data_IF_681039954785
#
_entry.id   IF_681039954785
#
_cell.length_a   1.000
_cell.length_b   1.000
_cell.length_c   1.000
_cell.angle_alpha   90.00
_cell.angle_beta   90.00
_cell.angle_gamma   90.00
#
_symmetry.space_group_name_H-M   'P 1'
#
loop_
_entity.id
_entity.type
_entity.pdbx_description
1 polymer ?
#
# COMPACT_ATOMS: atom_id res chain seq x y z
N UNK A 1 -7.19 -7.26 16.35
CA UNK A 1 -7.47 -8.41 15.64
C UNK A 1 -7.00 -9.31 14.84
N UNK A 2 -6.98 -10.31 14.60
CA UNK A 2 -6.49 -11.12 13.34
C UNK A 2 -6.39 -10.82 12.02
N UNK A 3 -6.02 -11.17 11.43
CA UNK A 3 -5.82 -11.06 9.48
C UNK A 3 -6.82 -12.06 8.79
N UNK A 4 -7.42 -13.34 9.68
CA UNK A 4 -8.50 -14.39 9.62
C UNK A 4 -9.49 -13.51 9.81
N UNK A 5 -10.03 -13.01 11.19
CA UNK A 5 -11.27 -11.83 11.26
C UNK A 5 -11.21 -11.19 10.48
N UNK A 6 -10.21 -10.23 9.86
CA UNK A 6 -10.52 -9.45 8.92
C UNK A 6 -10.78 -9.54 7.62
N UNK A 7 -10.29 -10.37 7.17
CA UNK A 7 -10.17 -11.13 6.31
C UNK A 7 -11.86 -12.14 6.06
N UNK A 8 -11.86 -12.35 6.99
CA UNK A 8 -13.62 -13.49 6.90
C UNK A 8 -14.68 -12.29 6.99
N UNK A 9 -14.60 -11.14 7.90
CA UNK A 9 -15.34 -10.16 7.64
C UNK A 9 -15.79 -9.43 6.46
N UNK A 10 -14.66 -9.07 5.74
CA UNK A 10 -14.36 -8.37 4.36
C UNK A 10 -14.70 -9.24 2.76
N UNK A 11 -14.81 -10.81 3.45
CA UNK A 11 -15.21 -12.00 2.62
C UNK A 11 -16.92 -11.85 2.28
N UNK A 12 -17.47 -11.71 4.30
CA UNK A 12 -18.89 -11.48 4.01
C UNK A 12 -19.22 -10.50 3.65
N UNK A 13 -18.63 -9.31 3.33
CA UNK A 13 -19.30 -8.13 2.65
C UNK A 13 -19.19 -8.44 1.08
N UNK A 14 -18.08 -8.90 0.76
CA UNK A 14 -18.16 -8.76 -0.23
C UNK A 14 -18.80 -9.87 -1.39
N UNK A 15 -19.25 -11.54 -0.53
CA UNK A 15 -20.10 -12.16 -0.68
C UNK A 15 -21.77 -11.75 -0.60
N UNK A 16 -22.08 -10.52 0.03
CA UNK A 16 -23.14 -9.49 -0.10
C UNK A 16 -23.33 -8.35 -1.30
N UNK A 17 -22.21 -7.89 -1.30
CA UNK A 17 -21.81 -6.88 -2.20
C UNK A 17 -21.51 -7.33 -3.98
N UNK A 18 -20.33 -7.97 -3.78
CA UNK A 18 -19.67 -8.06 -4.93
C UNK A 18 -19.49 -9.79 -5.11
N UNK A 19 -20.89 -10.18 -5.43
CA UNK A 19 -20.63 -11.87 -5.01
C UNK A 19 -20.11 -12.24 -6.26
N UNK A 20 -19.85 -11.38 -7.61
CA UNK A 20 -18.74 -12.16 -8.29
C UNK A 20 -17.53 -11.38 -8.36
N UNK A 21 -16.74 -10.80 -7.79
CA UNK A 21 -15.38 -10.89 -7.16
C UNK A 21 -15.57 -11.32 -6.13
N UNK A 22 -15.99 -12.50 -4.89
CA UNK A 22 -15.96 -13.16 -4.10
C UNK A 22 -16.01 -14.45 -4.71
N UNK A 23 -16.33 -14.91 -5.99
CA UNK A 23 -16.35 -16.18 -6.18
C UNK A 23 -15.11 -16.39 -7.25
N UNK A 24 -14.38 -15.27 -7.84
CA UNK A 24 -12.88 -15.25 -8.12
C UNK A 24 -12.22 -15.30 -7.03
N UNK A 25 -12.10 -15.20 -5.98
CA UNK A 25 -11.23 -15.80 -5.03
C UNK A 25 -11.26 -17.36 -5.43
N UNK A 26 -9.99 -17.69 -4.82
CA UNK A 26 -9.23 -18.73 -5.49
C UNK A 26 -9.25 -19.86 -3.82
N UNK A 27 -9.66 -21.02 -3.34
CA UNK A 27 -9.80 -20.93 -2.08
C UNK A 27 -7.77 -21.42 -2.12
N UNK A 28 -7.17 -21.78 -0.82
CA UNK A 28 -5.99 -22.03 -0.16
C UNK A 28 -5.24 -22.92 -0.62
N UNK A 29 -4.45 -22.90 -1.05
CA UNK A 29 -3.38 -24.14 -1.78
C UNK A 29 -2.91 -25.39 -0.15
N UNK A 30 -2.14 -26.12 -0.45
CA UNK A 30 -1.83 -27.28 0.74
C UNK A 30 -0.65 -26.67 1.31
N UNK A 31 -0.45 -26.67 2.67
CA UNK A 31 0.71 -26.18 3.34
C UNK A 31 2.16 -26.20 2.84
N UNK A 32 2.01 -27.55 2.04
CA UNK A 32 3.44 -28.01 1.99
C UNK A 32 3.52 -27.10 0.45
N UNK A 33 2.60 -26.62 -0.23
CA UNK A 33 2.97 -25.61 -1.56
C UNK A 33 3.38 -24.00 -1.12
N UNK A 34 2.65 -23.81 0.31
CA UNK A 34 2.75 -22.20 0.77
C UNK A 34 4.20 -22.98 1.50
N UNK A 35 4.89 -23.48 2.17
CA UNK A 35 6.26 -23.69 2.33
C UNK A 35 6.91 -23.16 1.25
N UNK A 36 6.84 -24.12 0.21
CA UNK A 36 7.60 -24.15 -0.80
C UNK A 36 8.20 -22.73 -1.62
N UNK A 37 6.52 -21.80 -1.73
CA UNK A 37 6.77 -20.66 -2.21
C UNK A 37 7.46 -19.54 -1.29
N UNK A 38 7.35 -19.79 0.42
CA UNK A 38 8.11 -19.28 1.40
C UNK A 38 9.95 -18.85 1.05
N UNK A 39 9.61 -20.27 0.90
CA UNK A 39 11.23 -21.00 0.63
C UNK A 39 12.08 -20.36 -0.50
N UNK A 40 11.16 -20.12 -1.93
CA UNK A 40 11.75 -19.39 -2.75
C UNK A 40 11.75 -18.18 -3.12
N UNK A 41 11.35 -17.45 -2.12
CA UNK A 41 11.19 -16.03 -1.69
C UNK A 41 11.89 -15.32 -1.11
N UNK A 42 11.67 -15.33 0.20
CA UNK A 42 12.24 -14.54 1.85
C UNK A 42 11.35 -15.19 2.88
N UNK A 43 11.62 -15.43 4.02
CA UNK A 43 11.14 -15.91 5.53
C UNK A 43 9.58 -14.61 5.73
N UNK A 44 8.50 -15.93 5.44
CA UNK A 44 7.41 -15.01 5.77
C UNK A 44 7.04 -14.43 7.23
N UNK A 45 6.39 -13.11 7.53
CA UNK A 45 5.81 -12.84 8.72
C UNK A 45 4.52 -14.11 9.62
N UNK A 46 4.47 -14.27 10.10
CA UNK A 46 3.10 -14.87 10.54
C UNK A 46 2.14 -14.41 9.85
N UNK A 47 1.56 -13.00 9.36
CA UNK A 47 0.62 -12.73 8.92
C UNK A 47 0.22 -12.86 7.28
N UNK A 48 1.60 -12.97 6.77
CA UNK A 48 1.64 -13.34 5.57
C UNK A 48 1.29 -15.10 5.37
N UNK A 49 1.65 -15.79 6.18
CA UNK A 49 1.19 -17.16 5.89
C UNK A 49 0.35 -17.40 6.60
N UNK A 50 -0.58 -16.71 7.51
CA UNK A 50 -1.77 -16.88 7.29
C UNK A 50 -2.83 -16.08 6.55
N UNK A 51 -2.41 -15.30 5.49
CA UNK A 51 -2.93 -14.84 4.17
C UNK A 51 -3.22 -15.59 3.45
N UNK A 52 -2.27 -16.14 2.99
CA UNK A 52 -1.81 -17.78 1.69
C UNK A 52 -2.77 -19.07 2.55
N UNK A 53 -2.82 -18.63 4.17
CA UNK A 53 -3.77 -19.91 4.30
C UNK A 53 -5.36 -20.09 4.28
N UNK A 54 -5.85 -18.72 3.88
CA UNK A 54 -7.14 -18.12 3.32
C UNK A 54 -7.67 -18.05 1.75
N UNK A 55 -6.31 -17.78 0.83
CA UNK A 55 -7.17 -17.92 -0.33
C UNK A 55 -5.84 -18.17 -1.28
N UNK A 56 -5.76 -18.89 -2.86
CA UNK A 56 -4.51 -18.74 -3.64
C UNK A 56 -4.80 -17.49 -4.79
N UNK A 57 -4.97 -16.66 -4.13
CA UNK A 57 -4.98 -15.39 -5.14
C UNK A 57 -6.61 -15.54 -6.00
N UNK A 58 -7.04 -14.45 -7.01
CA UNK A 58 -7.48 -13.91 -7.55
C UNK A 58 -7.82 -14.93 -9.19
N UNK A 59 -9.12 -15.64 -9.63
CA UNK A 59 -9.07 -16.43 -10.96
C UNK A 59 -8.89 -14.26 -11.65
N UNK A 60 -8.06 -14.65 -12.74
CA UNK A 60 -7.64 -13.62 -13.80
C UNK A 60 -8.35 -13.91 -15.29
N UNK A 61 -9.59 -13.22 -15.33
CA UNK A 61 -10.41 -13.84 -16.61
C UNK A 61 -9.31 -13.71 -17.93
N UNK A 62 -8.96 -14.53 -18.74
CA UNK A 62 -8.32 -14.55 -20.05
C UNK A 62 -9.36 -14.93 -21.03
N UNK A 63 -9.00 -14.01 -22.15
CA UNK A 63 -9.70 -13.66 -23.06
C UNK A 63 -11.15 -13.20 -23.28
N UNK A 64 -11.57 -12.29 -23.17
CA UNK A 64 -13.26 -11.31 -22.92
C UNK A 64 -14.02 -12.29 -22.69
N UNK A 65 -13.69 -12.93 -21.16
CA UNK A 65 -14.26 -13.28 -20.37
C UNK A 65 -15.13 -12.17 -19.76
N UNK A 66 -15.77 -12.65 -18.52
CA UNK A 66 -16.62 -11.65 -17.80
C UNK A 66 -15.66 -10.96 -16.89
N UNK A 67 -15.51 -10.15 -16.90
CA UNK A 67 -14.93 -9.56 -15.93
C UNK A 67 -15.47 -9.22 -14.42
N UNK A 68 -14.19 -9.54 -13.46
CA UNK A 68 -15.19 -9.92 -11.74
C UNK A 68 -14.14 -8.63 -10.99
N UNK A 69 -14.09 -7.59 -11.67
CA UNK A 69 -13.41 -7.15 -10.35
C UNK A 69 -12.01 -7.23 -9.79
N UNK A 70 -11.67 -6.30 -9.00
CA UNK A 70 -10.80 -6.78 -8.22
C UNK A 70 -10.67 -6.91 -6.38
N UNK A 71 -10.07 -7.25 -5.85
CA UNK A 71 -10.30 -7.93 -4.25
C UNK A 71 -9.99 -6.28 -3.56
N UNK A 72 -8.52 -5.87 -4.20
CA UNK A 72 -8.14 -4.62 -3.30
C UNK A 72 -8.14 -3.93 -4.49
N UNK A 73 -7.95 -1.68 -3.97
CA UNK A 73 -8.32 -1.56 -4.45
C UNK A 73 -7.34 -1.24 -6.49
N UNK A 74 -8.00 -1.52 -7.32
CA UNK A 74 -7.49 -1.81 -8.83
C UNK A 74 -5.92 -2.74 -8.64
N UNK A 75 -6.20 -3.98 -7.45
CA UNK A 75 -5.01 -4.66 -6.88
C UNK A 75 -5.36 -5.96 -7.30
N UNK A 76 -5.23 -6.89 -7.85
CA UNK A 76 -5.59 -8.44 -8.50
C UNK A 76 -4.83 -9.08 -7.45
N UNK A 77 -5.14 -9.95 -6.42
CA UNK A 77 -4.73 -10.99 -5.51
C UNK A 77 -3.37 -11.98 -6.33
N UNK A 78 -2.41 -12.24 -6.10
CA UNK A 78 -1.54 -13.04 -6.86
C UNK A 78 -1.65 -14.60 -6.07
N UNK A 79 -1.47 -15.53 -7.19
CA UNK A 79 -1.67 -16.93 -6.34
C UNK A 79 -0.06 -17.34 -5.91
N UNK A 80 0.26 -18.45 -5.54
CA UNK A 80 1.60 -18.31 -5.27
C UNK A 80 2.59 -18.48 -6.27
N UNK A 81 2.27 -19.36 -7.35
CA UNK A 81 3.10 -18.87 -8.43
C UNK A 81 3.96 -17.74 -8.89
N UNK A 82 2.68 -16.76 -9.31
CA UNK A 82 2.61 -15.45 -9.88
C UNK A 82 3.30 -14.61 -8.24
N UNK A 83 3.47 -15.40 -7.22
CA UNK A 83 4.06 -14.08 -5.71
C UNK A 83 5.46 -14.74 -6.10
N UNK A 84 5.79 -15.88 -6.62
CA UNK A 84 7.34 -16.43 -6.86
C UNK A 84 8.01 -15.82 -8.10
N UNK A 85 7.27 -16.01 -8.75
CA UNK A 85 7.72 -15.61 -10.41
C UNK A 85 7.99 -13.99 -10.39
N UNK A 86 6.88 -12.92 -9.59
CA UNK A 86 7.30 -11.96 -10.10
C UNK A 86 7.74 -11.61 -8.71
N UNK A 87 8.38 -12.11 -7.63
CA UNK A 87 9.91 -11.86 -6.81
C UNK A 87 10.49 -12.01 -7.54
N UNK A 88 10.94 -13.31 -8.04
CA UNK A 88 11.91 -13.65 -8.74
C UNK A 88 12.26 -12.45 -9.87
N UNK A 89 11.61 -12.24 -10.82
CA UNK A 89 11.58 -11.30 -11.70
C UNK A 89 12.25 -9.55 -11.43
N UNK A 90 11.81 -9.29 -10.14
CA UNK A 90 12.20 -8.01 -9.58
C UNK A 90 13.67 -8.18 -9.09
N UNK A 91 13.83 -9.58 -8.76
CA UNK A 91 14.78 -9.76 -7.64
C UNK A 91 16.29 -9.58 -9.05
N UNK A 92 16.26 -10.33 -10.37
CA UNK A 92 16.68 -10.07 -11.07
C UNK A 92 17.10 -8.92 -12.23
N UNK A 93 15.64 -8.32 -12.22
CA UNK A 93 16.27 -6.90 -12.50
C UNK A 93 15.78 -5.87 -11.73
N UNK A 94 16.52 -5.61 -11.13
CA UNK A 94 16.54 -4.34 -10.27
C UNK A 94 16.42 -3.12 -10.95
N UNK A 95 15.57 -2.46 -10.27
CA UNK A 95 15.77 -0.95 -10.30
C UNK A 95 17.22 -0.22 -10.75
N UNK A 96 17.08 0.63 -11.95
CA UNK A 96 17.94 1.51 -11.88
C UNK A 96 18.30 2.53 -10.95
N UNK A 97 19.63 2.04 -9.96
CA UNK A 97 19.99 2.72 -9.01
C UNK A 97 21.08 3.64 -8.80
N UNK A 98 21.79 4.12 -10.16
CA UNK A 98 22.77 4.68 -10.46
C UNK A 98 22.89 5.66 -9.79
N UNK A 99 22.15 6.56 -9.58
CA UNK A 99 21.59 7.96 -9.30
C UNK A 99 22.01 7.99 -7.65
N UNK A 100 21.78 7.01 -7.23
CA UNK A 100 22.04 6.75 -5.72
C UNK A 100 23.23 6.31 -5.04
N UNK A 101 24.12 6.08 -5.85
CA UNK A 101 25.22 5.42 -5.84
C UNK A 101 25.77 4.64 -5.27
N UNK A 102 27.01 3.70 -5.82
CA UNK A 102 26.93 1.63 -5.77
C UNK A 102 26.93 1.40 -4.03
N UNK A 103 27.01 2.20 -3.25
CA UNK A 103 26.35 1.01 -2.35
C UNK A 103 25.09 1.24 -1.26
N UNK A 104 23.98 1.92 -2.07
CA UNK A 104 22.90 2.14 -1.62
C UNK A 104 21.86 1.02 -1.49
N UNK A 105 22.42 0.42 -2.09
CA UNK A 105 21.72 -1.52 -1.67
C UNK A 105 22.15 -2.01 -1.40
N UNK A 106 23.24 -1.69 -0.61
CA UNK A 106 23.51 -2.43 0.93
C UNK A 106 23.12 -1.59 1.96
N UNK A 107 22.96 -0.39 1.98
CA UNK A 107 22.25 0.87 2.55
C UNK A 107 20.62 0.63 2.99
N UNK A 108 20.00 0.62 1.79
CA UNK A 108 18.62 0.17 1.48
C UNK A 108 18.06 -1.42 2.58
N UNK A 109 19.20 -2.09 2.38
CA UNK A 109 18.88 -3.60 2.72
C UNK A 109 18.99 -3.44 4.63
N UNK A 110 19.76 -2.60 5.06
CA UNK A 110 19.76 -1.98 6.06
C UNK A 110 19.09 -1.37 7.08
N UNK A 111 18.39 -0.46 6.26
CA UNK A 111 17.03 0.20 6.79
C UNK A 111 16.13 -0.73 7.18
N UNK A 112 15.43 -0.12 8.51
CA UNK A 112 14.19 -1.03 9.06
C UNK A 112 12.74 -0.96 8.48
N UNK A 113 11.84 -1.79 8.05
CA UNK A 113 10.69 -1.89 7.32
C UNK A 113 9.93 -1.06 7.51
N UNK A 114 9.08 -0.57 6.56
CA UNK A 114 8.45 1.07 6.28
C UNK A 114 9.46 2.19 5.59
N UNK A 115 10.72 2.07 5.92
CA UNK A 115 11.58 2.99 5.33
C UNK A 115 11.74 2.88 3.83
N UNK A 116 11.65 4.21 2.75
CA UNK A 116 11.95 4.22 1.56
C UNK A 116 13.07 3.48 1.18
N UNK A 117 13.34 2.45 0.44
CA UNK A 117 14.54 1.71 -0.44
C UNK A 117 14.78 2.24 -1.87
N UNK A 118 13.64 3.17 -2.39
CA UNK A 118 14.49 3.52 -3.70
C UNK A 118 14.52 2.66 -5.23
N UNK A 119 14.18 1.01 -4.62
CA UNK A 119 14.24 0.07 -5.31
C UNK A 119 13.91 -1.25 -4.35
N UNK A 120 13.47 -2.28 -5.42
CA UNK A 120 12.94 -3.51 -4.88
C UNK A 120 14.04 -4.30 -4.03
N UNK A 121 13.16 -4.39 -2.92
CA UNK A 121 13.77 -5.52 -1.91
C UNK A 121 13.35 -7.15 -1.96
N UNK A 122 14.26 -7.81 -1.79
CA UNK A 122 14.38 -9.09 -1.52
C UNK A 122 13.32 -9.83 -0.41
N UNK A 123 13.11 -8.91 0.74
CA UNK A 123 12.40 -8.86 1.62
C UNK A 123 10.96 -8.08 1.20
N UNK A 124 10.35 -7.27 -0.08
CA UNK A 124 9.20 -7.04 -0.78
C UNK A 124 8.34 -8.21 -0.93
N UNK A 125 7.42 -8.89 0.10
CA UNK A 125 6.40 -10.17 -0.88
C UNK A 125 5.59 -9.35 -1.49
N UNK A 126 5.71 -9.33 -2.94
CA UNK A 126 4.24 -9.28 -3.36
C UNK A 126 3.03 -9.93 -2.90
N UNK A 127 1.59 -9.38 -2.91
CA UNK A 127 0.45 -10.28 -2.54
C UNK A 127 -0.55 -9.51 -3.61
N UNK A 128 -0.24 -8.35 -4.36
CA UNK A 128 -1.32 -8.10 -5.22
C UNK A 128 -0.65 -7.41 -6.74
N UNK A 129 -1.22 -7.37 -7.64
CA UNK A 129 -0.71 -6.90 -9.05
C UNK A 129 -1.77 -5.94 -9.43
N UNK A 130 -1.38 -4.77 -9.91
CA UNK A 130 -2.08 -3.74 -10.46
C UNK A 130 -1.86 -3.81 -12.13
N UNK A 131 -2.82 -4.03 -13.01
CA UNK A 131 -2.47 -3.87 -14.01
C UNK A 131 -1.95 -3.57 -14.96
N UNK A 132 -1.53 -2.33 -14.52
CA UNK A 132 0.05 -1.15 -15.20
C UNK A 132 1.03 -2.24 -14.70
N UNK A 133 1.14 -3.00 -13.80
CA UNK A 133 2.09 -3.85 -13.38
C UNK A 133 3.02 -3.29 -12.03
N UNK A 134 2.46 -2.30 -11.51
CA UNK A 134 2.87 -2.15 -9.90
C UNK A 134 2.32 -3.28 -8.77
N UNK A 135 2.58 -3.39 -7.87
CA UNK A 135 2.77 -4.62 -6.98
C UNK A 135 2.43 -3.76 -5.70
N UNK A 136 1.51 -4.50 -5.00
CA UNK A 136 1.05 -4.56 -3.45
C UNK A 136 1.90 -5.26 -2.63
N UNK A 137 3.10 -4.95 -2.04
CA UNK A 137 3.83 -5.69 -0.99
C UNK A 137 4.08 -5.15 0.25
N UNK A 138 4.44 -6.70 1.15
CA UNK A 138 4.76 -6.35 2.34
C UNK A 138 5.73 -6.42 2.51
N UNK A 139 6.91 -5.56 3.44
CA UNK A 139 7.73 -5.08 3.77
C UNK A 139 8.37 -6.66 5.20
N UNK A 140 9.36 -7.37 5.02
CA UNK A 140 9.38 -8.55 5.74
C UNK A 140 11.15 -7.72 6.38
N UNK A 141 11.74 -7.02 6.12
CA UNK A 141 12.69 -6.82 6.45
C UNK A 141 12.24 -5.96 8.23
N UNK A 142 13.40 -6.00 9.29
CA UNK A 142 12.94 -6.05 10.67
C UNK A 142 12.70 -4.24 11.15
N UNK A 143 12.24 -4.14 12.14
CA UNK A 143 11.86 -2.95 12.75
C UNK A 143 10.82 -3.25 13.13
N UNK A 144 10.20 -1.84 13.77
CA UNK A 144 8.84 -1.53 14.35
C UNK A 144 7.69 -1.82 13.42
N UNK A 145 7.51 -1.99 12.16
CA UNK A 145 6.99 -1.72 11.14
C UNK A 145 7.30 -2.93 9.74
N UNK A 146 7.53 -4.62 10.42
CA UNK A 146 7.85 -5.58 9.96
C UNK A 146 6.42 -5.52 9.78
N UNK A 147 6.39 -6.20 8.51
CA UNK A 147 4.51 -6.95 8.65
C UNK A 147 3.87 -5.43 7.57
N UNK A 148 4.16 -4.35 7.09
CA UNK A 148 3.52 -2.70 7.11
C UNK A 148 3.35 -3.47 5.17
N UNK A 149 2.42 -2.86 4.76
CA UNK A 149 2.00 -2.79 3.62
C UNK A 149 1.97 -1.72 2.61
N UNK A 150 2.51 -1.98 1.56
CA UNK A 150 3.05 -0.54 0.76
C UNK A 150 3.03 -1.22 -0.91
N UNK A 151 2.91 0.07 -1.63
CA UNK A 151 3.15 -0.16 -2.94
C UNK A 151 4.28 -0.05 -3.58
N UNK A 152 4.84 -0.88 -4.44
CA UNK A 152 5.96 -0.99 -5.00
C UNK A 152 6.01 -0.84 -6.61
N UNK A 153 5.95 0.55 -7.72
CA UNK A 153 5.49 1.09 -8.20
C UNK A 153 6.44 0.44 -9.46
N UNK A 154 6.49 0.39 -10.90
CA UNK A 154 7.52 -0.02 -12.10
C UNK A 154 8.44 1.29 -12.00
N UNK A 155 7.85 2.41 -11.81
CA UNK A 155 8.40 3.99 -12.35
C UNK A 155 9.00 4.30 -10.87
N UNK A 156 8.14 4.75 -9.78
CA UNK A 156 8.49 5.48 -8.46
C UNK A 156 9.04 4.46 -7.37
N UNK A 157 9.25 2.76 -8.06
CA UNK A 157 9.49 2.11 -7.08
C UNK A 157 9.05 2.26 -5.65
N UNK A 158 9.49 2.46 -4.74
CA UNK A 158 8.93 2.47 -3.21
C UNK A 158 8.64 3.96 -2.98
N UNK A 159 8.53 5.05 -3.39
CA UNK A 159 8.70 6.38 -2.83
C UNK A 159 7.39 6.98 -1.46
N UNK A 160 6.85 5.90 -1.69
CA UNK A 160 5.52 6.13 -0.82
C UNK A 160 5.75 5.85 0.27
N UNK A 161 5.15 6.07 1.53
CA UNK A 161 5.09 5.62 2.59
C UNK A 161 4.06 4.89 3.13
N UNK A 162 4.23 3.28 3.74
CA UNK A 162 3.46 1.97 3.59
C UNK A 162 2.03 2.45 3.49
N UNK A 163 1.26 2.09 3.13
CA UNK A 163 -0.44 1.76 2.93
C UNK A 163 -1.09 1.86 4.33
N UNK A 164 -0.50 0.71 5.12
CA UNK A 164 -0.69 0.51 6.18
C UNK A 164 0.27 -0.04 7.24
N UNK A 165 0.09 -0.43 8.71
CA UNK A 165 1.07 -1.12 9.40
C UNK A 165 1.08 -2.29 9.63
N UNK A 166 -0.14 -3.25 8.84
CA UNK A 166 0.10 -4.58 9.11
C UNK A 166 -0.98 -4.92 7.86
N UNK A 167 -1.23 -6.49 7.14
CA UNK A 167 -2.02 -6.66 6.62
C UNK A 167 -3.45 -7.04 7.00
N UNK A 168 -3.67 -7.33 8.25
CA UNK A 168 -5.33 -7.22 9.14
C UNK A 168 -5.35 -5.89 9.24
N UNK A 169 -4.62 -4.70 9.21
CA UNK A 169 -5.29 -3.17 9.14
C UNK A 169 -5.43 -2.79 8.20
N UNK A 170 -4.37 -3.40 7.10
CA UNK A 170 -5.09 -2.79 5.37
C UNK A 170 -6.15 -3.95 4.60
N UNK A 171 -6.25 -4.90 5.15
CA UNK A 171 -7.97 -5.98 5.13
C UNK A 171 -8.83 -5.18 5.41
N UNK A 172 -8.95 -4.58 6.99
CA UNK A 172 -10.05 -3.98 7.40
C UNK A 172 -10.51 -2.82 7.06
N UNK A 173 -9.40 -2.09 6.69
CA UNK A 173 -9.50 -0.75 6.26
C UNK A 173 -10.16 -0.47 4.60
N UNK A 174 -9.46 -1.65 3.75
CA UNK A 174 -10.50 -1.97 2.43
C UNK A 174 -11.84 -2.30 2.72
N UNK A 175 -12.06 -3.53 3.85
CA UNK A 175 -13.56 -3.55 4.07
C UNK A 175 -14.09 -2.26 4.39
N UNK A 176 -13.85 -1.89 5.19
CA UNK A 176 -14.60 -0.81 6.02
C UNK A 176 -14.75 0.21 4.39
N UNK A 177 -14.07 0.40 3.24
CA UNK A 177 -14.03 1.34 2.31
C UNK A 177 -15.19 0.76 1.63
N UNK A 178 -15.03 -0.58 1.45
CA UNK A 178 -16.53 -1.04 0.25
C UNK A 178 -17.37 -1.24 1.36
N UNK A 179 -17.95 -1.46 2.27
CA UNK A 179 -19.30 -1.65 3.26
C UNK A 179 -19.77 0.31 3.47
N UNK A 180 -19.03 0.83 3.71
CA UNK A 180 -19.18 2.16 3.49
C UNK A 180 -19.35 3.36 2.21
N UNK A 181 -19.20 2.65 1.36
CA UNK A 181 -19.14 3.30 0.22
C UNK A 181 -18.04 4.96 0.41
N UNK A 182 -17.06 4.65 1.04
CA UNK A 182 -15.78 5.73 1.06
C UNK A 182 -14.75 5.17 0.31
N UNK A 183 -14.08 6.27 0.15
CA UNK A 183 -12.49 6.50 -0.24
C UNK A 183 -11.46 5.42 0.08
N UNK A 184 -10.78 4.91 -0.77
CA UNK A 184 -9.32 4.52 -0.23
C UNK A 184 -8.10 4.28 -1.01
N UNK A 185 -7.22 4.94 -0.85
CA UNK A 185 -5.81 4.64 -1.29
C UNK A 185 -6.06 5.74 -2.99
N UNK A 186 -7.19 6.88 -2.66
CA UNK A 186 -7.14 7.65 -3.70
C UNK A 186 -8.73 7.02 -5.11
N UNK A 187 -9.33 5.80 -4.35
CA UNK A 187 -10.01 5.12 -4.87
C UNK A 187 -11.64 4.98 -4.14
N UNK A 188 -12.71 4.96 -4.83
CA UNK A 188 -14.07 4.60 -4.71
C UNK A 188 -14.38 2.78 -4.92
N UNK A 189 -15.04 2.47 -4.28
CA UNK A 189 -15.64 0.84 -4.57
C UNK A 189 -16.74 1.32 -5.12
N UNK A 190 -17.14 0.82 -6.13
CA UNK A 190 -17.97 0.71 -7.18
C UNK A 190 -18.87 -0.76 -7.40
N UNK A 191 -20.20 -0.84 -7.40
CA UNK A 191 -20.44 -2.47 -8.00
C UNK A 191 -21.30 -2.28 -9.35
N UNK A 192 -20.28 -3.16 -10.13
CA UNK A 192 -21.26 -3.08 -11.56
C UNK A 192 -21.41 -4.90 -11.55
N UNK A 193 -22.78 -5.35 -11.93
CA UNK A 193 -23.09 -6.77 -12.32
C UNK A 193 -22.47 -7.24 -11.53
N UNK A 194 -22.25 -7.24 -10.01
CA UNK A 194 -22.19 -7.99 -8.96
C UNK A 194 -20.21 -7.97 -8.92
N UNK A 195 -19.50 -7.51 -9.70
CA UNK A 195 -18.49 -7.20 -9.30
C UNK A 195 -17.94 -6.00 -8.66
N UNK A 196 -16.85 -6.11 -8.19
CA UNK A 196 -15.93 -4.70 -7.18
C UNK A 196 -15.37 -4.02 -8.50
N UNK A 197 -15.55 -2.93 -8.73
CA UNK A 197 -14.62 -1.70 -9.36
C UNK A 197 -14.05 -0.89 -8.52
N UNK A 198 -12.94 -0.22 -8.94
CA UNK A 198 -12.45 0.74 -8.31
C UNK A 198 -12.14 1.55 -9.29
N UNK A 199 -13.19 3.59 -9.08
CA UNK A 199 -13.04 4.68 -9.21
C UNK A 199 -12.06 5.39 -9.16
N UNK A 200 -11.92 6.39 -9.43
CA UNK A 200 -10.41 7.64 -9.20
C UNK A 200 -11.90 8.66 -8.39
N UNK A 201 -11.62 8.77 -7.37
CA UNK A 201 -12.13 9.71 -6.47
C UNK A 201 -11.87 10.80 -7.08
N UNK A 202 -12.78 11.45 -7.99
CA UNK A 202 -12.15 13.12 -8.00
C UNK A 202 -13.18 14.03 -7.67
N UNK A 203 -13.51 13.67 -5.99
CA UNK A 203 -14.07 14.34 -5.25
C UNK A 203 -12.94 15.65 -4.54
N UNK A 204 -13.07 16.86 -4.79
CA UNK A 204 -12.04 17.56 -3.91
C UNK A 204 -11.90 17.47 -2.61
N UNK A 205 -12.69 16.54 -1.78
CA UNK A 205 -12.53 16.37 -0.85
C UNK A 205 -11.29 16.28 -0.24
N UNK A 206 -10.69 17.95 0.75
CA UNK A 206 -9.63 17.66 1.38
C UNK A 206 -9.55 16.74 2.53
N UNK A 207 -8.32 15.65 2.38
CA UNK A 207 -8.69 14.67 3.15
C UNK A 207 -8.60 15.52 5.01
N UNK A 208 -9.35 14.75 5.46
CA UNK A 208 -9.41 15.35 6.74
C UNK A 208 -8.34 14.74 7.70
N UNK A 209 -7.19 14.92 7.72
CA UNK A 209 -6.44 15.69 8.61
C UNK A 209 -7.41 16.18 9.91
N UNK A 210 -7.29 14.79 10.70
CA UNK A 210 -7.93 15.07 12.18
C UNK A 210 -6.74 16.27 12.40
N UNK A 211 -6.73 17.29 12.89
CA UNK A 211 -6.28 18.42 13.33
C UNK A 211 -5.09 17.81 14.32
N UNK A 212 -4.30 17.40 14.44
CA UNK A 212 -3.55 17.14 15.39
C UNK A 212 -3.70 17.80 17.32
N UNK A 213 -4.25 17.05 17.89
CA UNK A 213 -4.81 17.98 19.17
C UNK A 213 -3.49 18.77 19.64
N UNK A 214 -3.70 20.35 19.75
CA UNK A 214 -3.19 21.61 20.52
C UNK A 214 -2.11 20.71 21.35
N UNK A 215 -0.75 20.47 20.99
CA UNK A 215 0.58 20.13 21.80
C UNK A 215 0.43 21.84 22.69
N UNK A 216 -0.11 21.81 23.77
CA UNK A 216 1.07 22.92 24.62
C UNK A 216 1.81 22.33 24.90
N UNK A 217 2.93 23.11 24.21
CA UNK A 217 4.27 23.44 24.26
C UNK A 217 4.49 24.57 25.63
N UNK A 218 4.76 24.18 26.44
CA UNK A 218 5.22 24.52 27.67
C UNK A 218 6.22 25.48 27.52
N UNK A 219 7.18 26.35 27.18
CA UNK A 219 8.00 26.73 27.15
C UNK A 219 8.32 27.15 28.64
N UNK A 220 10.18 27.22 28.84
CA UNK A 220 10.67 27.13 30.30
C UNK A 220 10.66 28.52 30.82
N UNK A 221 10.54 29.70 29.52
CA UNK A 221 10.57 30.92 29.42
C UNK A 221 9.37 31.85 29.23
N UNK A 222 8.97 33.04 30.23
CA UNK A 222 8.08 33.78 29.16
C UNK A 222 8.54 34.40 27.87
N UNK A 223 7.59 34.40 27.00
CA UNK A 223 7.78 34.50 25.59
C UNK A 223 7.21 36.23 25.87
N UNK A 224 8.66 36.73 25.91
CA UNK A 224 8.58 38.51 26.32
C UNK A 224 9.82 38.80 25.06
N UNK A 225 10.90 37.58 24.62
CA UNK A 225 11.71 37.54 23.56
C UNK A 225 11.32 37.79 22.20
N UNK A 226 10.39 37.47 21.78
CA UNK A 226 9.83 37.43 19.82
C UNK A 226 9.96 38.98 19.78
N UNK A 227 10.62 39.67 19.90
CA UNK A 227 10.47 40.78 18.97
C UNK A 227 9.83 40.53 17.25
N UNK A 228 8.78 41.34 17.40
CA UNK A 228 8.76 41.17 15.51
C UNK A 228 9.81 41.53 14.88
N UNK A 229 9.65 41.06 13.49
CA UNK A 229 10.88 41.31 12.75
C UNK A 229 10.55 42.89 12.10
N UNK A 230 11.68 43.51 13.00
CA UNK A 230 11.46 44.76 12.07
C UNK A 230 11.60 44.86 10.79
N UNK A 231 10.73 44.55 9.36
CA UNK A 231 10.93 44.78 8.93
C UNK A 231 11.33 46.32 8.54
N UNK A 232 12.19 47.48 8.14
CA UNK A 232 12.31 48.46 7.38
C UNK A 232 11.71 49.10 6.39
N UNK A 233 11.70 50.29 6.35
CA UNK A 233 11.23 50.88 5.00
C UNK A 233 11.87 50.54 3.53
N UNK A 234 13.06 50.00 3.78
CA UNK A 234 13.89 49.75 2.60
C UNK A 234 13.76 48.01 2.43
N UNK A 235 13.26 47.48 3.27
CA UNK A 235 13.50 45.63 2.57
C UNK A 235 12.35 45.06 1.72
N UNK A 236 12.87 44.91 0.24
CA UNK A 236 11.75 44.28 -0.61
C UNK A 236 10.74 43.30 -0.30
N UNK A 237 9.61 43.95 -0.21
CA UNK A 237 8.27 43.12 0.23
C UNK A 237 8.22 42.28 -1.16
N UNK A 238 8.44 41.17 -1.84
CA UNK A 238 7.92 40.77 -2.47
C UNK A 238 6.49 40.23 -2.38
N UNK A 239 5.80 41.32 -3.44
CA UNK A 239 4.57 41.22 -3.41
C UNK A 239 3.78 39.95 -4.36
N UNK A 240 3.19 38.89 -3.46
CA UNK A 240 3.13 37.66 -3.84
C UNK A 240 1.52 37.81 -5.21
N UNK A 241 1.01 38.56 -5.08
CA UNK A 241 -0.08 39.27 -5.93
C UNK A 241 0.52 39.31 -7.50
N UNK A 242 1.91 39.71 -7.46
CA UNK A 242 2.66 39.55 -9.11
C UNK A 242 3.10 38.88 -9.54
N UNK A 243 3.19 37.88 -8.66
CA UNK A 243 3.87 36.23 -8.95
C UNK A 243 2.37 35.52 -9.96
N UNK A 244 1.31 35.83 -9.28
CA UNK A 244 0.45 34.96 -9.44
C UNK A 244 -0.04 34.89 -11.05
N UNK A 245 0.57 36.73 -11.98
CA UNK A 245 0.00 36.86 -12.78
C UNK A 245 1.12 36.78 -14.16
N UNK A 246 2.18 36.18 -14.04
CA UNK A 246 2.88 35.67 -14.58
C UNK A 246 2.35 34.12 -15.24
#
# INVERSE_FOLDING_TARGET
MTLTDAWLRYMQVLHQKAPITAGAVRPPRPLSEREDAERATAPWTAEIREFFSLHDGQKRPTGGEDFVGTVFPSFELLCLDEVVARHRYLRDNLHDTEYLGDEWGSIARQQPAGEIAHMFLSEYIPIAEHLCGDLLCVDTRGGQRQGCVREFGAEGADECDPESGSLAEYVDSVRISVESGIEHSGLLPTIEDGALVWDIDFSDNPVQVLAPEPIMIRLPFAVTSFQPSQIGPDDDLIDLDVVRRT
#
